data_IF_850646934493
#
_entry.id   IF_850646934493
#
_cell.length_a   1.000
_cell.length_b   1.000
_cell.length_c   1.000
_cell.angle_alpha   90.00
_cell.angle_beta   90.00
_cell.angle_gamma   90.00
#
_symmetry.space_group_name_H-M   'P 1'
#
loop_
_entity.id
_entity.type
_entity.pdbx_description
1 polymer ?
#
# COMPACT_ATOMS: atom_id res chain seq x y z
N UNK A 1 -11.53 -31.45 -2.22
CA UNK A 1 -11.66 -30.50 -1.85
C UNK A 1 -12.26 -29.76 -2.65
N UNK A 2 -13.17 -29.01 -2.10
CA UNK A 2 -13.95 -28.22 -3.24
C UNK A 2 -13.12 -26.66 -3.11
N UNK A 3 -12.74 -26.16 -4.16
CA UNK A 3 -12.02 -25.21 -3.93
C UNK A 3 -13.26 -23.85 -4.21
N UNK A 4 -13.86 -23.75 -3.48
CA UNK A 4 -14.93 -22.60 -3.26
C UNK A 4 -14.26 -21.18 -3.98
N UNK A 5 -14.39 -20.79 -5.28
CA UNK A 5 -13.88 -19.28 -5.42
C UNK A 5 -14.41 -18.79 -4.84
N UNK A 6 -13.49 -17.29 -4.88
CA UNK A 6 -13.94 -16.09 -3.81
C UNK A 6 -15.12 -15.50 -4.01
N UNK A 7 -16.07 -15.15 -3.63
CA UNK A 7 -17.23 -14.56 -3.64
C UNK A 7 -16.79 -13.41 -5.02
N UNK A 8 -18.33 -13.93 -5.64
CA UNK A 8 -17.65 -13.01 -7.09
C UNK A 8 -17.92 -11.29 -7.41
N UNK A 9 -18.29 -10.50 -6.02
CA UNK A 9 -18.34 -9.41 -5.77
C UNK A 9 -16.63 -9.27 -5.13
N UNK A 10 -16.11 -9.99 -4.51
CA UNK A 10 -14.66 -9.76 -3.46
C UNK A 10 -13.84 -9.90 -5.17
N UNK A 11 -13.98 -10.92 -5.90
CA UNK A 11 -13.17 -10.78 -7.03
C UNK A 11 -13.30 -9.14 -7.73
N UNK A 12 -14.65 -9.14 -8.44
CA UNK A 12 -14.60 -8.03 -9.48
C UNK A 12 -14.04 -6.72 -8.66
N UNK A 13 -13.86 -6.75 -7.35
CA UNK A 13 -13.78 -5.16 -5.89
C UNK A 13 -11.58 -5.18 -6.39
N UNK A 14 -11.47 -6.43 -6.10
CA UNK A 14 -9.85 -6.72 -6.36
C UNK A 14 -9.41 -6.38 -7.64
N UNK A 15 -9.99 -6.91 -8.79
CA UNK A 15 -9.71 -7.32 -10.16
C UNK A 15 -10.13 -5.69 -10.61
N UNK A 16 -10.97 -4.70 -9.98
CA UNK A 16 -11.05 -3.33 -10.06
C UNK A 16 -9.98 -2.42 -9.79
N UNK A 17 -9.34 -2.37 -8.60
CA UNK A 17 -8.11 -1.76 -7.96
C UNK A 17 -7.19 -2.16 -8.37
N UNK A 18 -7.22 -3.59 -8.92
CA UNK A 18 -5.68 -4.01 -9.81
C UNK A 18 -5.46 -3.03 -10.97
N UNK A 19 -6.55 -3.12 -11.66
CA UNK A 19 -6.65 -2.78 -12.99
C UNK A 19 -6.53 -1.14 -12.70
N UNK A 20 -6.55 0.13 -11.92
CA UNK A 20 -6.98 1.25 -11.50
C UNK A 20 -5.75 1.29 -11.12
N UNK A 21 -4.90 0.79 -10.13
CA UNK A 21 -3.60 0.76 -9.82
C UNK A 21 -2.74 0.70 -10.92
N UNK A 22 -2.73 -0.61 -11.95
CA UNK A 22 -1.99 -0.52 -13.30
C UNK A 22 -2.04 0.75 -14.04
N UNK A 23 -3.88 0.96 -14.64
CA UNK A 23 -3.72 2.39 -15.18
C UNK A 23 -3.11 3.76 -14.87
N UNK A 24 -3.21 3.59 -13.06
CA UNK A 24 -2.23 5.03 -12.78
C UNK A 24 -0.91 4.83 -12.68
N UNK A 25 -0.59 3.58 -12.52
CA UNK A 25 1.39 3.59 -12.81
C UNK A 25 1.26 3.96 -14.29
N UNK A 26 0.78 3.14 -15.54
CA UNK A 26 1.08 3.48 -16.56
C UNK A 26 1.45 5.02 -17.13
N UNK A 27 0.09 5.61 -16.91
CA UNK A 27 -0.41 6.82 -16.58
C UNK A 27 0.92 7.86 -16.29
N UNK A 28 1.56 7.33 -15.10
CA UNK A 28 2.42 7.78 -14.39
C UNK A 28 4.01 7.79 -15.60
N UNK A 29 3.84 6.59 -15.90
CA UNK A 29 5.18 5.91 -16.84
C UNK A 29 5.23 5.95 -17.96
N UNK A 30 4.55 6.76 -19.03
CA UNK A 30 4.35 7.25 -20.14
C UNK A 30 4.10 8.65 -20.25
N UNK A 31 4.72 9.26 -19.27
CA UNK A 31 4.69 10.51 -19.24
C UNK A 31 6.69 11.02 -20.00
N UNK A 32 6.33 11.93 -21.00
CA UNK A 32 7.94 12.44 -21.93
C UNK A 32 8.84 12.43 -20.62
N UNK A 33 9.90 12.42 -20.67
CA UNK A 33 10.99 12.55 -20.06
C UNK A 33 10.90 14.25 -19.98
N UNK A 34 10.20 14.58 -18.70
CA UNK A 34 10.11 16.04 -18.97
C UNK A 34 11.17 16.78 -18.56
N UNK A 35 12.30 17.44 -18.81
CA UNK A 35 13.10 18.46 -18.39
C UNK A 35 14.58 17.83 -17.89
N UNK A 36 15.46 16.79 -17.58
CA UNK A 36 17.25 17.24 -17.90
C UNK A 36 17.33 17.96 -18.41
N UNK A 37 16.92 17.27 -20.50
CA UNK A 37 17.42 18.47 -21.19
C UNK A 37 17.06 20.24 -21.62
N UNK A 38 15.81 20.42 -20.60
CA UNK A 38 15.39 21.94 -20.73
C UNK A 38 15.80 22.89 -19.08
N UNK A 39 16.26 21.43 -18.33
CA UNK A 39 16.56 22.23 -17.10
C UNK A 39 17.58 23.39 -16.99
N UNK A 40 18.45 23.56 -17.91
CA UNK A 40 19.60 24.38 -18.05
C UNK A 40 19.24 25.77 -18.34
N UNK A 41 17.84 26.15 -18.43
CA UNK A 41 17.08 27.19 -18.86
C UNK A 41 16.10 27.93 -18.44
N UNK A 42 15.40 27.15 -17.35
CA UNK A 42 14.59 27.99 -16.87
C UNK A 42 14.57 27.49 -15.57
N UNK A 43 15.49 28.16 -13.73
CA UNK A 43 15.31 27.98 -13.25
C UNK A 43 14.19 28.12 -12.07
N UNK A 44 13.17 27.90 -12.54
CA UNK A 44 11.72 28.11 -11.79
C UNK A 44 10.37 27.97 -12.35
N UNK A 45 10.33 26.60 -12.79
CA UNK A 45 9.21 26.18 -13.30
C UNK A 45 8.93 25.16 -12.37
N UNK A 46 7.98 25.56 -11.61
CA UNK A 46 7.01 24.74 -10.99
C UNK A 46 6.54 23.32 -11.70
N UNK A 47 6.51 21.83 -11.44
CA UNK A 47 6.24 20.68 -11.71
C UNK A 47 4.56 21.07 -12.54
N UNK A 48 4.53 20.19 -14.01
CA UNK A 48 3.52 20.90 -14.14
C UNK A 48 2.05 20.29 -13.34
N UNK A 49 1.00 20.69 -13.07
CA UNK A 49 -0.32 20.89 -12.61
C UNK A 49 -0.59 19.77 -12.96
N UNK A 50 -0.90 19.03 -13.83
CA UNK A 50 -1.25 17.92 -14.60
C UNK A 50 -0.54 16.31 -13.94
N UNK A 51 1.09 16.32 -14.26
CA UNK A 51 1.85 15.85 -13.08
C UNK A 51 1.57 15.43 -11.94
N UNK A 52 1.18 16.57 -10.97
CA UNK A 52 1.33 15.62 -9.71
C UNK A 52 0.28 15.45 -9.37
N UNK A 53 -0.75 15.34 -10.41
CA UNK A 53 -2.18 14.69 -10.09
C UNK A 53 -2.23 13.68 -10.14
N UNK A 54 -1.78 12.89 -11.16
CA UNK A 54 -1.55 11.41 -11.28
C UNK A 54 -0.83 10.65 -10.09
N UNK A 55 0.01 11.27 -9.93
CA UNK A 55 0.95 10.76 -9.04
C UNK A 55 0.33 10.82 -7.45
N UNK A 56 -0.77 11.90 -7.38
CA UNK A 56 -1.45 11.99 -6.24
C UNK A 56 -2.69 10.79 -6.12
N UNK A 57 -3.47 10.81 -7.19
CA UNK A 57 -4.40 9.37 -7.47
C UNK A 57 -3.90 8.40 -6.70
N UNK A 58 -2.63 8.23 -7.47
CA UNK A 58 -1.90 6.59 -7.46
C UNK A 58 -1.68 6.54 -5.47
N UNK A 59 -0.85 8.15 -5.08
CA UNK A 59 -0.76 7.85 -3.60
C UNK A 59 -1.89 7.41 -2.85
N UNK A 60 -3.14 8.01 -3.09
CA UNK A 60 -4.48 8.03 -2.67
C UNK A 60 -4.75 6.82 -2.68
N UNK A 61 -4.64 6.57 -4.01
CA UNK A 61 -5.38 5.10 -4.11
C UNK A 61 -4.88 3.91 -3.47
N UNK A 62 -3.06 4.05 -3.26
CA UNK A 62 -2.25 2.95 -2.09
C UNK A 62 -3.14 3.19 -0.62
N UNK A 63 -3.12 4.25 -0.18
CA UNK A 63 -3.65 4.64 0.71
C UNK A 63 -4.72 3.79 1.05
N UNK A 64 -5.67 4.15 -0.04
CA UNK A 64 -7.10 3.51 0.51
C UNK A 64 -7.26 2.14 0.78
N UNK A 65 -6.34 1.77 -0.47
CA UNK A 65 -6.14 -0.03 -0.41
C UNK A 65 -5.33 -0.66 0.86
N UNK A 66 -4.80 -0.18 1.16
CA UNK A 66 -3.86 -0.64 3.02
C UNK A 66 -4.83 -0.26 3.77
N UNK A 67 -5.38 0.86 3.91
CA UNK A 67 -5.71 1.08 4.95
C UNK A 67 -6.94 -0.31 4.99
N UNK A 68 -8.27 0.43 3.98
CA UNK A 68 -9.29 -1.35 3.83
C UNK A 68 -8.98 -2.87 4.76
N UNK A 69 -7.29 -3.26 3.90
CA UNK A 69 -7.19 -4.27 4.02
C UNK A 69 -6.83 -4.11 5.79
N UNK A 70 -6.05 -3.58 6.50
CA UNK A 70 -5.83 -2.89 7.62
C UNK A 70 -7.19 -3.02 8.62
N UNK A 71 -7.77 -2.58 8.13
CA UNK A 71 -9.57 -2.47 8.92
C UNK A 71 -10.49 -4.12 8.59
N UNK A 72 -10.16 -4.47 7.72
CA UNK A 72 -10.25 -5.97 7.74
C UNK A 72 -9.78 -6.97 8.51
N UNK A 73 -8.78 -6.53 8.61
CA UNK A 73 -7.67 -7.65 9.43
C UNK A 73 -7.79 -7.08 11.20
N UNK A 74 -8.54 -5.77 11.29
CA UNK A 74 -8.73 -5.67 12.64
C UNK A 74 -9.86 -5.62 13.35
N UNK A 75 -11.15 -6.30 12.88
CA UNK A 75 -12.30 -6.30 12.73
C UNK A 75 -12.53 -7.61 13.58
N UNK A 76 -11.70 -8.22 14.11
CA UNK A 76 -11.93 -9.04 15.18
C UNK A 76 -11.41 -8.39 16.65
N UNK A 77 -10.87 -7.36 16.48
CA UNK A 77 -10.63 -6.52 18.15
C UNK A 77 -11.81 -6.02 18.57
N UNK A 78 -12.16 -6.78 19.76
CA UNK A 78 -13.12 -5.84 20.17
C UNK A 78 -12.49 -4.57 20.62
N UNK A 79 -12.85 -3.33 20.72
CA UNK A 79 -12.61 -2.25 21.26
C UNK A 79 -12.72 -2.13 22.83
N UNK A 80 -11.84 -2.84 23.92
CA UNK A 80 -11.73 -3.24 25.43
C UNK A 80 -12.07 -1.74 25.78
N UNK A 81 -13.07 -0.86 25.93
CA UNK A 81 -13.78 0.09 27.12
C UNK A 81 -13.02 -0.75 28.25
N UNK A 82 -12.50 -1.13 28.75
CA UNK A 82 -12.14 -0.98 30.25
C UNK A 82 -10.89 -1.68 30.76
N UNK A 83 -10.24 -1.85 31.28
CA UNK A 83 -9.46 -1.97 32.27
C UNK A 83 -8.30 -2.69 32.14
N UNK A 84 -7.03 -2.19 31.31
CA UNK A 84 -5.65 -2.46 31.60
C UNK A 84 -4.73 -3.94 31.84
N UNK A 85 -5.42 -4.41 30.54
CA UNK A 85 -4.49 -5.96 30.47
C UNK A 85 -5.09 -6.40 28.15
N UNK A 86 -4.27 -5.93 27.81
CA UNK A 86 -4.26 -6.68 26.48
C UNK A 86 -4.50 -8.50 26.85
N UNK A 87 -5.61 -9.20 26.13
CA UNK A 87 -5.24 -10.08 26.29
C UNK A 87 -4.29 -10.85 24.88
N UNK A 88 -3.09 -11.50 25.52
CA UNK A 88 -2.38 -12.16 24.70
C UNK A 88 -2.32 -13.46 23.86
N UNK A 89 -4.11 -13.56 24.02
CA UNK A 89 -4.44 -15.16 23.21
C UNK A 89 -5.04 -14.38 22.01
N UNK A 90 -4.25 -15.26 20.72
CA UNK A 90 -5.01 -14.88 19.31
C UNK A 90 -5.80 -15.21 19.81
N UNK A 91 -6.96 -14.51 19.26
CA UNK A 91 -8.42 -14.75 18.83
C UNK A 91 -8.50 -15.53 17.29
N UNK A 92 -8.85 -16.57 17.34
CA UNK A 92 -9.21 -16.93 15.71
C UNK A 92 -9.41 -16.63 14.79
N UNK A 93 -9.04 -15.53 13.53
CA UNK A 93 -10.36 -14.90 12.69
C UNK A 93 -11.17 -15.80 12.08
N UNK A 94 -12.42 -15.29 12.09
CA UNK A 94 -13.07 -16.51 11.61
C UNK A 94 -13.01 -16.70 10.40
N UNK A 95 -13.23 -18.07 9.68
CA UNK A 95 -12.68 -18.42 8.68
C UNK A 95 -13.20 -17.14 7.00
N UNK A 96 -14.28 -16.51 7.39
CA UNK A 96 -14.57 -15.91 5.87
C UNK A 96 -13.57 -14.90 6.28
N UNK A 97 -12.99 -13.97 6.97
CA UNK A 97 -12.52 -12.44 7.38
C UNK A 97 -10.89 -13.39 6.75
N UNK A 98 -10.27 -14.56 7.48
CA UNK A 98 -9.58 -14.97 7.11
C UNK A 98 -9.09 -15.49 5.18
N UNK A 99 -10.91 -15.58 4.80
CA UNK A 99 -10.72 -15.87 3.43
C UNK A 99 -10.80 -14.65 2.79
N UNK A 100 -10.77 -13.40 2.83
CA UNK A 100 -10.85 -12.54 2.27
C UNK A 100 -9.72 -11.09 2.32
N UNK A 101 -9.01 -12.04 3.79
CA UNK A 101 -7.68 -11.11 3.65
C UNK A 101 -6.95 -11.80 2.70
N UNK A 102 -7.17 -13.15 2.73
CA UNK A 102 -6.15 -14.34 1.66
C UNK A 102 -6.35 -13.93 0.21
N UNK A 103 -7.58 -13.41 -0.30
CA UNK A 103 -8.33 -12.88 -1.98
C UNK A 103 -7.55 -11.46 -1.97
N UNK A 104 -7.24 -11.00 -0.63
CA UNK A 104 -6.87 -9.34 -0.71
C UNK A 104 -5.32 -9.60 -1.34
N UNK A 105 -4.64 -10.45 -0.40
CA UNK A 105 -3.08 -10.40 -0.54
C UNK A 105 -2.39 -10.03 -1.87
N UNK A 106 -3.02 -10.57 -2.74
CA UNK A 106 -2.04 -10.39 -4.11
C UNK A 106 -2.51 -8.80 -4.30
N UNK A 107 -3.54 -8.28 -3.93
CA UNK A 107 -3.59 -6.17 -4.02
C UNK A 107 -2.77 -6.17 -3.53
N UNK A 108 -2.43 -6.07 -2.36
CA UNK A 108 -1.85 -5.35 -0.83
C UNK A 108 0.21 -5.42 -1.80
N UNK A 109 0.27 -7.09 -2.09
CA UNK A 109 1.60 -7.21 -2.68
C UNK A 109 1.58 -5.78 -3.84
N UNK A 110 0.93 -5.68 -4.64
CA UNK A 110 0.94 -4.91 -6.03
C UNK A 110 1.05 -3.19 -5.25
N UNK A 111 0.00 -2.81 -4.21
CA UNK A 111 0.44 -2.24 -4.00
C UNK A 111 1.19 -1.44 -3.25
N UNK A 112 1.93 -2.27 -2.06
CA UNK A 112 3.52 -2.04 -1.76
C UNK A 112 4.47 -2.01 -2.87
N UNK A 113 4.55 -2.57 -4.05
CA UNK A 113 5.21 -2.77 -5.05
C UNK A 113 5.17 -1.06 -5.89
N UNK A 114 3.61 -0.41 -5.67
CA UNK A 114 3.36 0.56 -6.76
C UNK A 114 4.14 1.56 -5.93
N UNK A 115 4.20 1.95 -4.35
CA UNK A 115 4.46 2.51 -3.30
C UNK A 115 6.70 2.50 -3.71
N UNK A 116 6.68 1.60 -3.90
CA UNK A 116 8.30 0.98 -3.89
C UNK A 116 8.82 1.78 -4.91
N UNK A 117 7.95 1.89 -6.17
CA UNK A 117 8.14 2.34 -7.74
C UNK A 117 8.09 3.90 -7.69
N UNK A 118 7.47 4.70 -6.79
CA UNK A 118 7.27 5.94 -7.09
C UNK A 118 8.99 6.29 -7.05
N UNK A 119 8.82 7.50 -7.85
CA UNK A 119 10.32 8.21 -7.85
C UNK A 119 10.80 8.66 -6.46
N UNK A 120 11.92 8.44 -6.50
CA UNK A 120 12.63 8.77 -5.15
C UNK A 120 11.89 9.80 -4.25
N UNK A 121 11.75 11.08 -4.69
CA UNK A 121 11.73 12.88 -4.09
C UNK A 121 10.09 12.73 -3.93
N UNK A 122 9.14 11.68 -4.64
CA UNK A 122 7.68 11.37 -4.57
C UNK A 122 7.66 10.29 -3.42
N UNK A 123 8.15 9.39 -3.50
CA UNK A 123 8.38 8.01 -2.21
C UNK A 123 8.59 8.97 -0.74
N UNK A 124 9.92 9.48 -0.92
CA UNK A 124 10.26 10.46 0.54
C UNK A 124 9.26 11.13 1.18
N UNK A 125 8.54 12.48 0.30
CA UNK A 125 7.33 13.29 0.62
C UNK A 125 5.86 12.29 0.69
N UNK A 126 5.68 11.30 0.44
CA UNK A 126 5.03 10.14 0.69
C UNK A 126 4.89 9.55 1.91
N UNK A 127 6.05 9.41 1.71
CA UNK A 127 6.02 8.32 3.49
C UNK A 127 5.67 8.87 4.23
N UNK A 128 5.59 9.57 5.02
CA UNK A 128 4.87 10.39 6.31
C UNK A 128 3.37 9.95 6.04
N UNK A 129 3.00 10.47 5.25
CA UNK A 129 0.85 9.12 4.86
C UNK A 129 1.13 7.82 4.83
N UNK A 130 2.05 7.11 4.34
CA UNK A 130 2.37 5.39 4.71
C UNK A 130 3.19 5.30 5.43
N UNK A 131 3.61 5.36 6.75
CA UNK A 131 4.54 5.06 7.72
C UNK A 131 3.34 4.55 8.89
N UNK A 132 2.41 5.09 9.24
CA UNK A 132 1.17 4.76 10.13
C UNK A 132 0.50 3.47 9.54
N UNK A 133 0.04 3.53 8.54
CA UNK A 133 -0.46 1.82 7.50
C UNK A 133 0.68 1.16 7.87
N UNK A 134 1.56 1.33 7.14
CA UNK A 134 3.12 0.10 7.06
C UNK A 134 3.16 0.20 8.67
N UNK A 135 3.46 0.61 9.89
CA UNK A 135 3.31 -0.03 11.09
C UNK A 135 2.10 -0.80 11.63
N UNK A 136 1.01 -0.27 11.34
CA UNK A 136 -0.34 -1.06 11.30
C UNK A 136 -0.40 -2.18 10.63
N UNK A 137 0.30 -2.59 9.31
CA UNK A 137 0.35 -3.75 8.59
C UNK A 137 1.80 -4.90 9.55
N UNK A 138 2.71 -4.54 9.83
CA UNK A 138 3.43 -4.81 11.06
C UNK A 138 2.79 -5.50 12.13
N UNK A 139 1.76 -5.02 12.18
CA UNK A 139 1.30 -5.50 13.67
C UNK A 139 -0.39 -6.05 13.17
N UNK A 140 -0.53 -6.56 12.21
CA UNK A 140 -1.37 -7.06 11.74
C UNK A 140 -1.32 -9.14 12.26
N UNK A 141 -1.86 -9.27 13.05
CA UNK A 141 -1.70 -10.88 13.79
C UNK A 141 -2.16 -12.05 12.40
N UNK A 142 -2.97 -11.44 11.56
CA UNK A 142 -3.35 -12.29 10.62
C UNK A 142 -3.32 -11.76 8.99
N UNK A 143 -2.18 -10.72 8.81
CA UNK A 143 -1.94 -10.95 7.58
C UNK A 143 -1.54 -11.70 6.43
N UNK A 144 -1.77 -12.71 5.67
CA UNK A 144 -0.80 -13.11 4.50
C UNK A 144 0.38 -13.19 4.71
N UNK A 145 1.21 -13.99 5.02
CA UNK A 145 2.42 -14.10 4.50
C UNK A 145 3.23 -13.23 3.32
N UNK A 146 2.81 -13.59 2.11
CA UNK A 146 3.22 -12.56 1.18
C UNK A 146 2.86 -11.25 1.36
N UNK A 147 2.12 -10.74 2.19
CA UNK A 147 2.07 -8.77 2.45
C UNK A 147 3.35 -8.52 3.42
N UNK A 148 3.99 -9.94 3.84
CA UNK A 148 4.62 -9.74 5.01
C UNK A 148 6.08 -10.11 4.57
N UNK A 149 6.57 -10.91 3.80
CA UNK A 149 7.30 -10.73 2.78
C UNK A 149 7.63 -9.35 1.90
N UNK A 150 6.59 -9.02 1.05
CA UNK A 150 6.57 -7.71 0.37
C UNK A 150 6.59 -6.39 1.27
N UNK A 151 6.17 -6.54 2.73
CA UNK A 151 6.72 -5.50 3.69
C UNK A 151 8.04 -5.64 3.97
N UNK A 152 8.87 -6.55 4.33
CA UNK A 152 10.05 -6.97 4.81
C UNK A 152 10.72 -6.51 3.29
N UNK A 153 10.84 -6.84 2.27
CA UNK A 153 11.40 -6.57 1.06
C UNK A 153 11.39 -4.61 0.81
N UNK A 154 9.98 -4.25 1.04
CA UNK A 154 10.08 -2.36 1.09
C UNK A 154 10.81 -1.97 2.21
N UNK A 155 10.71 -2.69 3.51
CA UNK A 155 11.71 -2.00 4.47
C UNK A 155 13.49 -1.84 4.02
N UNK A 156 13.30 -2.98 3.28
CA UNK A 156 14.54 -3.35 3.03
C UNK A 156 15.55 -2.64 2.07
N UNK A 157 14.88 -2.34 1.02
CA UNK A 157 15.43 -1.87 -0.29
C UNK A 157 14.75 -0.51 -0.40
N UNK A 158 13.49 -0.05 -0.10
CA UNK A 158 13.11 1.47 -0.08
C UNK A 158 13.38 2.63 1.04
N UNK A 159 13.10 1.67 2.01
CA UNK A 159 12.54 2.41 3.08
C UNK A 159 14.09 2.62 4.12
N UNK A 160 14.85 1.65 3.86
CA UNK A 160 16.17 1.51 4.63
C UNK A 160 17.60 2.31 4.06
N UNK A 161 17.65 2.35 2.68
CA UNK A 161 18.14 3.62 2.14
C UNK A 161 18.02 4.79 2.49
N UNK A 162 16.47 5.32 2.99
CA UNK A 162 16.02 6.96 2.50
C UNK A 162 16.73 7.13 4.31
N UNK A 163 16.64 5.99 5.54
CA UNK A 163 17.07 5.69 7.35
C UNK A 163 18.30 6.13 7.54
N UNK A 164 19.37 5.15 6.30
CA UNK A 164 20.75 5.65 6.27
C UNK A 164 21.48 6.49 5.67
N UNK A 165 20.26 7.15 4.78
CA UNK A 165 21.66 8.33 4.41
C UNK A 165 21.28 9.86 5.04
N UNK A 166 21.08 9.54 6.76
CA UNK A 166 21.42 10.43 7.27
C UNK A 166 22.33 9.90 8.20
N UNK A 167 23.41 9.49 8.48
CA UNK A 167 24.50 8.58 8.82
C UNK A 167 25.64 8.93 8.42
#
# INVERSE_FOLDING_TARGET
MTQMQDPPLLRLENESYQTCLTFLQNLALDRPPSYEESKNLALDRPPSYEESKVESYLIDLCHEVLQFYIETARSGQIPVSSLGRRPHWLIPLGSGKRRELAARAPLIVTTLQAICNLEDSSFEKSLARFFPLLSSLISCEHGSNEVQVALSEMFSFSVGPILLRSC
#
